data_IF_668719732253
#
_entry.id   IF_668719732253
#
_cell.length_a   1.000
_cell.length_b   1.000
_cell.length_c   1.000
_cell.angle_alpha   90.00
_cell.angle_beta   90.00
_cell.angle_gamma   90.00
#
_symmetry.space_group_name_H-M   'P 1'
#
loop_
_entity.id
_entity.type
_entity.pdbx_description
1 polymer ?
#
# COMPACT_ATOMS: atom_id res chain seq x y z
N UNK A 1 39.08 9.99 10.28
CA UNK A 1 38.64 9.84 11.39
C UNK A 1 38.79 10.31 12.92
N UNK A 2 38.48 11.11 13.12
CA UNK A 2 38.79 12.65 14.58
C UNK A 2 39.20 11.37 16.04
N UNK A 3 40.36 11.64 16.28
CA UNK A 3 40.97 10.76 17.49
C UNK A 3 41.29 11.78 18.67
N UNK A 4 39.94 11.81 19.43
CA UNK A 4 40.04 12.01 20.81
C UNK A 4 41.15 12.15 21.61
N UNK A 5 42.15 11.31 21.76
CA UNK A 5 42.84 10.95 22.25
C UNK A 5 44.35 11.87 21.66
N UNK A 6 44.51 12.15 20.59
CA UNK A 6 46.05 12.65 20.21
C UNK A 6 45.47 13.94 19.15
N UNK A 7 43.79 14.54 18.82
CA UNK A 7 43.80 15.20 18.39
C UNK A 7 43.62 16.85 19.01
N UNK A 8 43.99 17.98 18.54
CA UNK A 8 43.92 19.42 18.73
C UNK A 8 42.57 19.44 19.58
N UNK A 9 42.60 19.61 20.81
CA UNK A 9 41.30 20.24 21.41
C UNK A 9 40.65 21.24 21.03
N UNK A 10 40.80 21.77 20.36
CA UNK A 10 40.64 22.91 19.68
C UNK A 10 40.27 22.95 18.42
N UNK A 11 40.62 22.17 17.70
CA UNK A 11 40.46 21.76 16.49
C UNK A 11 39.30 20.12 16.67
N UNK A 12 39.23 19.68 17.72
CA UNK A 12 37.71 18.89 17.80
C UNK A 12 36.90 19.64 18.14
N UNK A 13 36.99 20.57 18.91
CA UNK A 13 36.02 21.69 19.41
C UNK A 13 35.21 22.50 18.02
N UNK A 14 36.21 22.97 17.18
CA UNK A 14 34.91 23.11 16.11
C UNK A 14 34.98 22.68 15.04
N UNK A 15 35.41 21.03 15.13
CA UNK A 15 34.71 20.04 14.45
C UNK A 15 32.93 19.63 15.00
N UNK A 16 33.24 19.49 15.94
CA UNK A 16 31.93 19.48 16.92
C UNK A 16 30.91 20.27 17.03
N UNK A 17 31.10 21.44 17.26
CA UNK A 17 30.52 22.99 16.80
C UNK A 17 29.69 22.76 15.35
N UNK A 18 30.49 22.85 14.75
CA UNK A 18 30.50 22.33 13.04
C UNK A 18 29.68 21.43 12.49
N UNK A 19 29.49 20.59 13.18
CA UNK A 19 28.74 19.19 13.27
C UNK A 19 27.63 19.18 13.98
N UNK A 20 27.42 19.85 15.01
CA UNK A 20 26.26 20.11 15.95
C UNK A 20 25.35 21.11 15.44
N UNK A 21 25.76 22.36 14.59
CA UNK A 21 24.52 22.79 13.58
C UNK A 21 24.37 22.27 12.57
N UNK A 22 24.61 21.04 12.15
CA UNK A 22 24.07 20.52 10.66
C UNK A 22 23.16 19.21 11.41
N UNK A 23 23.30 19.01 13.37
CA UNK A 23 22.27 18.29 13.80
C UNK A 23 21.72 18.71 14.35
N UNK A 24 21.72 20.45 14.50
CA UNK A 24 20.26 20.96 14.65
C UNK A 24 19.12 21.44 13.59
N UNK A 25 20.10 21.58 11.95
CA UNK A 25 19.00 21.72 11.02
C UNK A 25 18.49 20.05 9.90
N UNK A 26 19.25 19.08 10.80
CA UNK A 26 18.74 18.21 10.59
C UNK A 26 17.01 18.12 10.76
N UNK A 27 16.26 17.54 9.79
CA UNK A 27 14.84 17.96 10.36
C UNK A 27 14.53 16.04 10.81
N UNK A 28 15.06 16.31 12.01
CA UNK A 28 14.61 15.26 13.28
C UNK A 28 12.63 15.48 13.18
N UNK A 29 11.51 14.44 12.83
CA UNK A 29 10.08 14.02 12.60
C UNK A 29 9.34 14.53 11.61
N UNK A 30 10.05 14.40 11.08
CA UNK A 30 8.72 13.45 9.84
C UNK A 30 8.99 12.24 10.47
N UNK A 31 8.30 11.94 11.08
CA UNK A 31 8.07 10.01 11.36
C UNK A 31 8.43 9.01 10.34
N UNK A 32 9.43 7.97 10.26
CA UNK A 32 9.39 7.30 8.91
C UNK A 32 7.96 7.57 8.12
N UNK A 33 6.93 6.86 9.51
CA UNK A 33 5.27 6.30 9.10
C UNK A 33 5.21 7.38 8.11
N UNK A 34 5.01 9.05 8.38
CA UNK A 34 4.99 10.10 7.71
C UNK A 34 5.07 10.01 6.43
N UNK A 35 6.80 9.97 6.07
CA UNK A 35 7.38 9.89 4.87
C UNK A 35 6.74 8.63 4.20
N UNK A 36 6.47 7.30 5.02
CA UNK A 36 5.87 6.62 4.18
C UNK A 36 4.61 6.60 3.70
N UNK A 37 3.70 7.51 4.41
CA UNK A 37 2.51 7.62 4.27
C UNK A 37 2.36 8.80 3.13
N UNK A 38 3.49 9.97 3.20
CA UNK A 38 3.21 10.47 1.57
C UNK A 38 3.70 9.93 0.71
N UNK A 39 4.32 8.77 0.81
CA UNK A 39 5.18 8.05 -0.61
C UNK A 39 4.00 7.12 -1.16
N UNK A 40 3.04 6.62 -0.31
CA UNK A 40 1.91 5.98 -0.08
C UNK A 40 0.59 6.71 -1.55
N UNK A 41 0.37 8.09 -0.09
CA UNK A 41 -0.27 8.87 -1.26
C UNK A 41 0.36 9.59 -2.57
N UNK A 42 1.31 10.32 -2.71
CA UNK A 42 2.04 10.23 -4.00
C UNK A 42 2.14 9.11 -4.64
N UNK A 43 2.12 7.39 -4.37
CA UNK A 43 2.11 6.65 -5.61
C UNK A 43 0.79 6.67 -6.27
N UNK A 44 0.10 6.75 -5.18
CA UNK A 44 -1.66 6.27 -5.51
C UNK A 44 -2.12 7.84 -6.44
N UNK A 45 -1.39 9.62 -6.19
CA UNK A 45 -1.44 10.18 -7.17
C UNK A 45 -0.74 9.88 -8.70
N UNK A 46 0.16 9.31 -8.93
CA UNK A 46 0.79 9.08 -9.63
C UNK A 46 -0.41 7.76 -10.22
N UNK A 47 -0.59 6.70 -9.96
CA UNK A 47 -1.77 5.37 -10.27
C UNK A 47 -3.04 6.30 -10.81
N UNK A 48 -2.94 7.45 -10.64
CA UNK A 48 -4.13 7.78 -10.78
C UNK A 48 -4.32 8.85 -12.04
N UNK A 49 -3.11 9.45 -12.13
CA UNK A 49 -2.91 10.21 -13.19
C UNK A 49 -2.43 9.81 -14.38
N UNK A 50 -2.04 7.74 -14.53
CA UNK A 50 -1.80 7.24 -15.14
C UNK A 50 -2.56 6.36 -15.80
N UNK A 51 -3.67 6.01 -14.85
CA UNK A 51 -5.34 6.02 -15.30
C UNK A 51 -5.89 7.16 -16.37
N UNK A 52 -6.01 8.50 -15.67
CA UNK A 52 -6.46 9.25 -16.52
C UNK A 52 -5.85 9.70 -17.72
N UNK A 53 -4.67 9.42 -18.27
CA UNK A 53 -4.08 9.17 -19.01
C UNK A 53 -4.04 8.27 -20.32
N UNK A 54 -4.34 7.23 -19.53
CA UNK A 54 -4.74 5.87 -20.73
C UNK A 54 -6.28 6.20 -20.81
N UNK A 55 -7.02 6.82 -20.07
CA UNK A 55 -7.93 6.71 -20.70
C UNK A 55 -8.51 8.25 -21.80
N UNK A 56 -7.45 8.75 -21.41
CA UNK A 56 -7.37 10.10 -22.18
C UNK A 56 -6.58 9.79 -23.76
N UNK A 57 -5.84 8.83 -23.61
CA UNK A 57 -4.95 8.56 -25.06
C UNK A 57 -5.83 7.48 -25.66
N UNK A 58 -7.13 6.20 -24.84
CA UNK A 58 -7.72 6.29 -25.31
C UNK A 58 -9.03 6.65 -26.35
N UNK A 59 -9.08 7.88 -25.94
CA UNK A 59 -9.80 8.94 -26.34
C UNK A 59 -9.55 9.75 -27.85
N UNK A 60 -8.09 10.17 -27.78
CA UNK A 60 -7.32 10.50 -28.65
C UNK A 60 -6.46 9.50 -29.23
N UNK A 61 -7.24 8.68 -30.02
CA UNK A 61 -6.30 7.65 -30.84
C UNK A 61 -4.66 7.28 -31.30
N UNK A 62 -3.25 8.01 -30.55
CA UNK A 62 -2.57 7.48 -31.19
C UNK A 62 -2.07 6.38 -30.07
N UNK A 63 -1.54 5.94 -31.07
CA UNK A 63 -0.54 4.14 -30.85
C UNK A 63 0.71 4.64 -29.99
N UNK A 64 0.54 4.29 -29.18
CA UNK A 64 2.09 4.49 -27.90
C UNK A 64 2.57 3.19 -28.37
N UNK A 65 3.42 2.60 -29.26
CA UNK A 65 4.44 1.42 -29.29
C UNK A 65 5.20 1.50 -27.79
N UNK A 66 4.34 0.18 -27.04
CA UNK A 66 4.86 -0.19 -25.69
C UNK A 66 6.57 -0.85 -26.58
N UNK A 67 7.20 -0.23 -26.25
CA UNK A 67 8.44 -1.43 -26.32
C UNK A 67 8.69 -2.42 -25.40
N UNK A 68 8.22 -3.87 -26.09
CA UNK A 68 8.59 -5.32 -25.11
C UNK A 68 10.01 -5.51 -24.81
N UNK A 69 10.16 -4.78 -23.69
CA UNK A 69 11.25 -5.33 -23.43
C UNK A 69 11.19 -6.64 -22.97
N UNK A 70 11.65 -7.78 -23.83
CA UNK A 70 11.74 -9.44 -23.39
C UNK A 70 12.67 -9.64 -22.43
N UNK A 71 12.01 -9.74 -20.88
CA UNK A 71 12.58 -9.94 -19.94
C UNK A 71 11.99 -11.60 -19.79
N UNK A 72 13.11 -12.51 -19.59
CA UNK A 72 13.11 -13.88 -19.48
C UNK A 72 11.81 -14.24 -18.14
N UNK A 73 10.71 -14.21 -18.56
CA UNK A 73 9.78 -14.29 -17.18
C UNK A 73 9.66 -15.96 -15.88
N UNK A 74 10.15 -15.30 -15.10
CA UNK A 74 10.55 -15.99 -13.74
C UNK A 74 9.03 -16.25 -13.65
N UNK A 75 8.58 -17.92 -13.53
CA UNK A 75 7.72 -18.51 -13.85
C UNK A 75 6.90 -17.71 -12.33
N UNK A 76 5.69 -17.10 -12.07
CA UNK A 76 5.43 -16.58 -11.25
C UNK A 76 4.30 -17.65 -10.21
N UNK A 77 4.61 -17.83 -9.12
CA UNK A 77 3.92 -18.65 -8.82
C UNK A 77 2.60 -18.12 -7.42
N UNK A 78 1.76 -18.53 -7.44
CA UNK A 78 0.80 -18.11 -7.02
C UNK A 78 -0.30 -18.90 -5.77
N UNK A 79 -0.30 -18.31 -4.66
CA UNK A 79 -0.74 -19.17 -3.53
C UNK A 79 -1.90 -18.89 -3.00
N UNK A 80 -3.12 -19.44 -3.19
CA UNK A 80 -4.42 -18.80 -2.63
C UNK A 80 -4.65 -18.27 -1.55
N UNK A 81 -5.12 -16.88 -1.78
CA UNK A 81 -5.13 -16.60 -0.08
C UNK A 81 -5.62 -16.73 1.10
N UNK A 82 -7.13 -17.63 0.83
CA UNK A 82 -7.28 -18.60 2.03
C UNK A 82 -6.14 -19.90 2.39
N UNK A 83 -5.73 -20.20 1.57
CA UNK A 83 -3.95 -21.44 1.67
C UNK A 83 -2.78 -21.11 2.34
N UNK A 84 -3.11 -19.42 2.68
CA UNK A 84 -1.41 -19.42 3.53
C UNK A 84 -1.56 -19.52 5.00
N UNK A 85 -0.31 -20.34 5.06
CA UNK A 85 -0.73 -20.89 6.54
C UNK A 85 0.23 -20.06 7.39
N UNK A 86 1.70 -20.03 7.00
CA UNK A 86 2.96 -19.17 7.77
C UNK A 86 3.11 -17.92 6.49
N UNK A 87 2.34 -16.88 6.57
CA UNK A 87 3.47 -15.18 6.39
C UNK A 87 4.13 -14.22 7.21
N UNK A 88 4.28 -14.64 8.17
CA UNK A 88 4.58 -13.99 8.93
C UNK A 88 6.56 -13.98 8.63
N UNK A 89 7.53 -12.50 8.74
CA UNK A 89 8.17 -12.48 8.14
C UNK A 89 8.67 -12.59 5.87
N UNK A 90 7.58 -13.23 5.63
CA UNK A 90 7.56 -13.00 4.38
C UNK A 90 6.99 -11.78 3.11
N UNK A 91 7.58 -11.40 2.51
CA UNK A 91 7.35 -10.04 1.36
C UNK A 91 6.30 -10.93 0.13
N UNK A 92 4.71 -10.24 0.43
CA UNK A 92 4.38 -10.44 -0.87
C UNK A 92 5.34 -9.15 -2.13
N UNK A 93 4.64 -9.96 -3.63
CA UNK A 93 5.31 -9.27 -4.74
C UNK A 93 4.47 -9.03 -5.57
N UNK A 94 3.44 -10.11 -5.73
CA UNK A 94 2.15 -9.84 -6.67
C UNK A 94 1.16 -10.41 -5.79
N UNK A 95 0.08 -9.72 -6.42
CA UNK A 95 -1.19 -10.06 -6.01
C UNK A 95 -2.27 -10.02 -6.80
N UNK A 96 -3.07 -11.40 -6.94
CA UNK A 96 -4.30 -11.70 -8.15
C UNK A 96 -5.24 -11.46 -7.46
N UNK A 97 -6.46 -10.35 -7.88
CA UNK A 97 -7.90 -9.94 -7.36
C UNK A 97 -8.88 -11.05 -8.50
N UNK A 98 -9.48 -10.81 -7.74
CA UNK A 98 -10.54 -12.21 -8.33
C UNK A 98 -11.15 -12.18 -9.71
N UNK A 99 -10.84 -10.87 -10.02
CA UNK A 99 -10.99 -10.57 -11.75
C UNK A 99 -10.11 -11.27 -12.92
N UNK A 100 -9.01 -11.98 -12.20
CA UNK A 100 -7.68 -12.56 -12.48
C UNK A 100 -6.83 -11.10 -13.13
N UNK A 101 -7.29 -9.93 -12.41
CA UNK A 101 -5.92 -8.97 -12.24
C UNK A 101 -4.61 -9.16 -11.84
N UNK A 102 -3.45 -9.17 -12.40
CA UNK A 102 -2.24 -9.49 -11.68
C UNK A 102 -1.80 -8.01 -11.22
N UNK A 103 -1.81 -7.25 -10.23
CA UNK A 103 -0.86 -6.53 -9.64
C UNK A 103 0.44 -6.36 -8.47
N UNK A 104 1.53 -5.40 -8.82
CA UNK A 104 2.66 -5.63 -7.96
C UNK A 104 2.74 -5.17 -6.91
N UNK A 105 2.98 -5.59 -5.84
CA UNK A 105 2.80 -5.27 -4.47
C UNK A 105 3.87 -5.36 -3.53
N UNK A 106 4.24 -4.66 -2.44
CA UNK A 106 5.17 -4.62 -1.76
C UNK A 106 4.91 -4.94 -0.37
N UNK A 107 3.82 -4.38 -0.03
CA UNK A 107 3.21 -4.96 1.22
C UNK A 107 1.96 -5.25 1.66
N UNK A 108 1.89 -6.55 2.68
CA UNK A 108 0.56 -6.81 3.09
C UNK A 108 -0.58 -6.01 3.18
N UNK A 109 -0.53 -4.30 3.50
CA UNK A 109 -1.20 -3.40 3.74
C UNK A 109 -1.99 -3.49 2.06
N UNK A 110 -1.04 -3.56 1.03
CA UNK A 110 -1.26 -3.12 -0.20
C UNK A 110 -2.05 -4.14 -0.53
N UNK A 111 -1.92 -5.53 -0.28
CA UNK A 111 -3.75 -6.35 -0.67
C UNK A 111 -4.61 -6.01 0.13
N UNK A 112 -4.86 -5.54 1.55
CA UNK A 112 -6.06 -5.24 1.93
C UNK A 112 -6.57 -4.12 1.55
N UNK A 113 -5.52 -3.02 0.54
CA UNK A 113 -5.88 -1.75 0.43
C UNK A 113 -7.18 -2.24 -1.67
N UNK A 114 -6.11 -3.23 -2.01
CA UNK A 114 -6.38 -3.19 -3.22
C UNK A 114 -7.80 -4.40 -3.16
N UNK A 115 -7.85 -5.03 -2.41
CA UNK A 115 -9.00 -5.90 -1.76
C UNK A 115 -10.23 -4.94 -1.53
N UNK A 116 -10.20 -3.97 -0.67
CA UNK A 116 -11.15 -2.88 -0.31
C UNK A 116 -11.36 -1.90 -1.92
N UNK A 117 -10.51 -2.12 -2.20
CA UNK A 117 -10.51 -0.97 -3.56
C UNK A 117 -11.76 -1.76 -4.46
N UNK A 118 -11.29 -2.88 -5.21
CA UNK A 118 -11.98 -4.10 -5.99
C UNK A 118 -13.18 -3.79 -4.97
N UNK A 119 -13.72 -4.28 -4.03
CA UNK A 119 -14.72 -4.80 -3.24
C UNK A 119 -15.80 -3.31 -3.44
N UNK A 120 -15.26 -2.07 -3.08
CA UNK A 120 -16.22 -0.85 -3.28
C UNK A 120 -16.17 -0.40 -4.96
N UNK A 121 -15.73 -1.02 -5.95
CA UNK A 121 -15.78 -0.70 -6.80
C UNK A 121 -16.94 -1.77 -7.66
N UNK A 122 -16.44 -2.75 -7.42
CA UNK A 122 -17.98 -3.63 -7.78
C UNK A 122 -19.22 -4.20 -6.85
N UNK A 123 -19.14 -3.21 -5.41
CA UNK A 123 -20.20 -3.57 -4.81
C UNK A 123 -20.93 -2.02 -4.11
N UNK A 124 -21.57 -1.49 -5.42
CA UNK A 124 -22.08 -0.45 -4.50
C UNK A 124 -22.82 -0.09 -3.30
N UNK A 125 -22.92 -1.09 -2.75
CA UNK A 125 -23.85 -1.54 -1.64
C UNK A 125 -23.70 -1.88 -0.35
N UNK A 126 -22.11 -1.90 -0.39
CA UNK A 126 -21.25 -2.51 0.95
C UNK A 126 -21.95 -1.03 1.74
N UNK A 127 -22.19 -1.45 3.38
CA UNK A 127 -22.88 -0.66 4.17
C UNK A 127 -21.25 -0.23 4.69
N UNK A 128 -21.67 1.21 4.89
CA UNK A 128 -20.61 1.98 5.77
C UNK A 128 -21.02 2.65 6.94
N UNK A 129 -20.59 2.48 8.04
CA UNK A 129 -19.32 2.14 8.41
C UNK A 129 -19.19 0.41 7.89
N UNK A 130 -18.20 -0.33 7.37
CA UNK A 130 -18.37 -1.65 7.24
C UNK A 130 -17.03 -2.22 8.32
N UNK A 131 -17.75 -3.12 9.21
CA UNK A 131 -16.38 -3.31 10.46
C UNK A 131 -15.16 -4.23 9.50
N UNK A 132 -14.42 -4.40 10.31
CA UNK A 132 -13.63 -5.61 10.16
C UNK A 132 -13.87 -6.98 10.37
N UNK A 133 -12.75 -7.70 9.96
CA UNK A 133 -13.23 -9.74 10.53
C UNK A 133 -13.79 -9.67 11.90
N UNK A 134 -12.69 -8.60 12.58
CA UNK A 134 -12.02 -9.08 14.20
C UNK A 134 -12.98 -8.50 15.22
N UNK A 135 -14.18 -7.65 15.28
CA UNK A 135 -14.99 -7.39 15.93
C UNK A 135 -15.71 -5.72 15.53
N UNK A 136 -16.69 -6.01 16.25
CA UNK A 136 -17.67 -4.50 16.20
C UNK A 136 -17.32 -3.26 16.03
N UNK A 137 -16.43 -2.60 17.05
CA UNK A 137 -16.00 -1.47 17.87
C UNK A 137 -15.07 -0.72 16.94
N UNK A 138 -14.18 -1.52 15.65
CA UNK A 138 -13.50 -1.04 14.59
C UNK A 138 -13.57 -1.31 12.92
N UNK A 139 -14.16 -0.24 12.06
CA UNK A 139 -14.69 -0.58 10.65
C UNK A 139 -13.17 -0.42 10.14
N UNK A 140 -13.54 -1.52 8.88
CA UNK A 140 -12.42 -1.65 8.05
C UNK A 140 -12.60 -0.17 6.67
N UNK A 141 -13.58 0.40 6.98
CA UNK A 141 -13.69 1.49 6.45
C UNK A 141 -14.56 2.28 6.87
N UNK A 142 -14.91 4.00 6.93
CA UNK A 142 -15.81 4.60 7.44
C UNK A 142 -15.62 5.87 6.79
N UNK A 143 -16.70 6.76 6.52
CA UNK A 143 -16.44 8.10 6.45
C UNK A 143 -15.53 9.20 7.72
N UNK A 144 -15.53 8.40 8.79
CA UNK A 144 -14.99 9.06 10.11
C UNK A 144 -13.48 9.24 9.51
N UNK A 145 -12.95 10.14 9.38
CA UNK A 145 -11.28 10.22 9.73
C UNK A 145 -10.80 9.41 10.70
N UNK A 146 -10.02 8.35 10.55
CA UNK A 146 -9.24 7.66 12.00
C UNK A 146 -8.47 8.89 12.79
N UNK A 147 -8.21 8.34 13.86
CA UNK A 147 -7.44 9.22 15.13
C UNK A 147 -5.83 9.59 14.80
N UNK A 148 -4.73 10.78 14.95
CA UNK A 148 -3.85 10.76 14.69
C UNK A 148 -3.33 9.41 15.01
N UNK A 149 -1.94 9.30 14.30
CA UNK A 149 -1.07 7.64 14.13
C UNK A 149 -1.65 6.51 13.49
N UNK A 150 -3.22 6.79 13.18
CA UNK A 150 -3.87 5.39 12.86
C UNK A 150 -3.04 5.08 11.07
N UNK A 151 -2.75 4.54 10.59
CA UNK A 151 -2.62 4.23 8.73
C UNK A 151 -3.71 3.86 8.06
N UNK A 152 -4.11 4.72 7.12
CA UNK A 152 -5.10 4.57 6.36
C UNK A 152 -5.03 5.35 4.89
N UNK A 153 -5.51 4.61 4.23
CA UNK A 153 -5.64 5.40 2.38
C UNK A 153 -7.16 6.17 2.02
N UNK A 154 -7.02 7.20 1.82
CA UNK A 154 -8.79 7.65 1.51
C UNK A 154 -9.13 7.13 -0.07
N UNK A 155 -10.05 6.73 -0.17
CA UNK A 155 -11.03 6.76 -1.48
C UNK A 155 -12.27 7.53 -1.54
N UNK A 156 -13.13 7.40 -3.23
CA UNK A 156 -13.92 8.00 -2.87
C UNK A 156 -15.01 6.72 -3.54
N UNK A 157 -16.35 6.44 -2.29
CA UNK A 157 -17.26 5.83 -2.93
C UNK A 157 -18.67 6.19 -2.76
N UNK A 158 -19.87 5.96 -3.81
CA UNK A 158 -20.54 6.97 -3.92
C UNK A 158 -20.30 8.43 -3.82
N UNK A 159 -19.59 8.66 -4.37
CA UNK A 159 -19.32 10.71 -4.47
C UNK A 159 -18.94 11.19 -3.05
N UNK A 160 -18.89 9.80 -2.17
CA UNK A 160 -18.16 10.24 -0.55
C UNK A 160 -16.92 10.06 -0.31
N UNK A 161 -16.09 10.55 0.08
CA UNK A 161 -15.21 10.28 0.67
C UNK A 161 -14.94 9.24 1.60
N UNK A 162 -14.21 8.07 1.46
CA UNK A 162 -13.99 6.86 2.67
C UNK A 162 -12.95 6.68 3.07
N UNK A 163 -12.57 6.31 4.39
CA UNK A 163 -11.50 6.22 4.92
C UNK A 163 -10.86 4.66 5.07
N UNK A 164 -9.89 4.19 4.29
CA UNK A 164 -9.82 2.30 4.65
C UNK A 164 -8.80 2.35 5.95
N UNK A 165 -9.02 1.96 6.40
CA UNK A 165 -8.08 1.67 8.02
C UNK A 165 -7.06 0.33 7.34
N UNK A 166 -5.60 0.52 7.74
CA UNK A 166 -4.66 -0.19 7.67
C UNK A 166 -3.59 -0.08 8.57
N UNK A 167 -3.93 -0.22 9.64
CA UNK A 167 -3.01 -0.54 11.35
C UNK A 167 -3.29 -1.79 11.50
N UNK A 168 -3.12 -3.20 10.71
CA UNK A 168 -3.17 -4.55 10.56
C UNK A 168 -1.78 -4.86 10.41
N UNK A 169 -1.81 -6.23 11.28
CA UNK A 169 -0.61 -7.18 11.01
C UNK A 169 -0.92 -8.07 9.81
N UNK A 170 -0.03 -8.66 8.99
CA UNK A 170 0.23 -9.54 7.93
C UNK A 170 -0.98 -10.24 8.07
N UNK A 171 -1.18 -11.01 9.00
CA UNK A 171 -2.55 -12.02 9.16
C UNK A 171 -4.13 -11.68 9.23
N UNK A 172 -3.88 -9.87 9.84
CA UNK A 172 -5.37 -9.55 9.76
C UNK A 172 -5.59 -8.34 8.16
N UNK A 173 -4.22 -8.27 7.36
CA UNK A 173 -4.46 -7.89 6.29
C UNK A 173 -5.09 -9.16 5.65
N UNK A 174 -4.64 -10.06 5.24
CA UNK A 174 -5.39 -11.37 4.78
C UNK A 174 -6.87 -11.52 5.00
N UNK A 175 -6.88 -11.86 6.23
CA UNK A 175 -8.05 -12.29 6.69
C UNK A 175 -9.16 -10.99 6.69
N UNK A 176 -8.65 -10.30 6.63
CA UNK A 176 -9.55 -8.99 6.40
C UNK A 176 -9.61 -8.81 4.97
N UNK A 177 -9.01 -8.75 3.76
CA UNK A 177 -8.66 -8.90 2.77
C UNK A 177 -9.88 -10.03 2.15
N UNK A 178 -9.65 -11.29 2.42
CA UNK A 178 -10.54 -12.18 2.04
C UNK A 178 -12.23 -11.82 2.68
N UNK A 179 -12.67 -10.97 4.00
CA UNK A 179 -13.36 -10.53 4.51
C UNK A 179 -14.19 -9.96 3.00
N UNK A 180 -13.55 -8.74 2.95
CA UNK A 180 -13.53 -7.68 2.09
C UNK A 180 -14.87 -7.92 1.02
N UNK A 181 -13.56 -9.15 -0.28
CA UNK A 181 -13.91 -9.87 -1.40
C UNK A 181 -15.18 -10.61 -1.01
N UNK A 182 -15.26 -11.44 -0.51
CA UNK A 182 -16.37 -11.84 -0.11
C UNK A 182 -17.82 -11.12 -0.29
N UNK A 183 -17.79 -9.98 -0.05
CA UNK A 183 -18.94 -8.64 -0.27
C UNK A 183 -19.08 -8.65 -2.06
N UNK A 184 -18.16 -9.36 -2.84
CA UNK A 184 -18.09 -9.05 -4.14
C UNK A 184 -19.48 -9.72 -4.76
N UNK A 185 -19.62 -9.26 -5.68
CA UNK A 185 -21.43 -10.09 -6.58
C UNK A 185 -20.35 -11.11 -7.09
N UNK A 186 -21.10 -12.37 -7.50
CA UNK A 186 -19.73 -13.91 -8.03
C UNK A 186 -19.89 -13.43 -9.62
N UNK A 187 -20.47 -12.52 -9.88
CA UNK A 187 -20.04 -12.41 -11.77
C UNK A 187 -18.77 -11.44 -11.87
N UNK A 188 -18.59 -10.80 -10.94
CA UNK A 188 -17.16 -10.45 -10.79
C UNK A 188 -16.05 -11.08 -10.26
N UNK A 189 -16.14 -12.57 -10.20
CA UNK A 189 -14.84 -13.47 -9.42
C UNK A 189 -15.08 -14.62 -10.88
N UNK A 190 -13.62 -14.42 -11.32
CA UNK A 190 -13.50 -15.23 -12.47
C UNK A 190 -12.43 -16.21 -11.74
N UNK A 191 -11.58 -15.62 -10.79
CA UNK A 191 -10.25 -16.50 -9.79
C UNK A 191 -10.57 -16.49 -8.79
N UNK A 192 -10.20 -17.40 -8.53
CA UNK A 192 -9.28 -17.47 -6.74
C UNK A 192 -8.04 -16.22 -6.93
N UNK A 193 -8.56 -15.61 -5.35
CA UNK A 193 -7.40 -14.12 -5.21
C UNK A 193 -6.50 -15.22 -4.49
N UNK A 194 -4.92 -14.69 -4.80
CA UNK A 194 -3.87 -15.46 -4.51
C UNK A 194 -2.76 -14.31 -4.53
N UNK A 195 -1.97 -14.63 -4.09
CA UNK A 195 -0.46 -14.12 -4.01
C UNK A 195 0.73 -15.10 -4.48
N UNK A 196 1.92 -13.96 -4.60
CA UNK A 196 3.21 -14.48 -4.77
C UNK A 196 4.22 -13.99 -4.17
N UNK A 197 4.97 -14.80 -3.19
CA UNK A 197 6.06 -14.71 -2.36
C UNK A 197 7.32 -14.31 -3.39
N UNK A 198 8.24 -13.34 -2.16
CA UNK A 198 9.54 -13.54 -2.68
C UNK A 198 10.08 -14.53 -2.08
N UNK A 199 10.87 -15.19 -2.78
CA UNK A 199 12.03 -16.06 -2.37
C UNK A 199 13.16 -15.53 -1.41
#
# INVERSE_FOLDING_TARGET
>A
MLNLAEDDPVTCAAYFVQHLDAARYWPIEQGIDVLSQRVDELENAVANLQKKLDNLSSATGVAAERVKTRQATKKIVFIPLDELEDIAGKKPTHFRLPDGQVLEINTWKDILRESCKFALEHNPSIPIPFPDRVGKKVSLFSHEKPAKKVSFVTEQYNGNKIYIYLNYDSHNCVANALYVLGQVPKEFVSVVPAIALRE
#
